data_IF_179871484539
#
_entry.id   IF_179871484539
#
_cell.length_a   1.000
_cell.length_b   1.000
_cell.length_c   1.000
_cell.angle_alpha   90.00
_cell.angle_beta   90.00
_cell.angle_gamma   90.00
#
_symmetry.space_group_name_H-M   'P 1'
#
loop_
_entity.id
_entity.type
_entity.pdbx_description
1 polymer ?
#
# COMPACT_ATOMS: atom_id res chain seq x y z
N UNK A 1 0.30 0.32 -14.12
CA UNK A 1 -1.19 0.16 -13.61
C UNK A 1 -1.38 1.51 -12.70
N UNK A 2 -2.39 1.55 -11.84
CA UNK A 2 -2.41 2.94 -10.83
C UNK A 2 -1.48 3.06 -9.77
N UNK A 3 -0.56 3.85 -9.63
CA UNK A 3 0.57 3.92 -8.10
C UNK A 3 0.04 3.07 -7.37
N UNK A 4 -1.30 3.85 -6.92
CA UNK A 4 -1.87 2.94 -5.31
C UNK A 4 -2.35 1.75 -5.51
N UNK A 5 -2.64 0.91 -7.15
CA UNK A 5 -2.72 -0.85 -7.20
C UNK A 5 -1.51 -1.30 -6.58
N UNK A 6 -0.50 -0.68 -7.35
CA UNK A 6 1.05 -1.28 -7.15
C UNK A 6 1.25 -1.19 -6.13
N UNK A 7 1.19 -0.11 -5.47
CA UNK A 7 1.56 0.06 -4.06
C UNK A 7 0.96 -1.44 -3.07
N UNK A 8 -0.47 -1.70 -3.52
CA UNK A 8 -1.33 -2.27 -2.62
C UNK A 8 -1.10 -3.72 -3.23
N UNK A 9 -0.54 -4.20 -4.26
CA UNK A 9 0.23 -5.57 -4.45
C UNK A 9 1.54 -5.73 -3.80
N UNK A 10 2.39 -4.73 -3.79
CA UNK A 10 3.56 -4.75 -2.97
C UNK A 10 3.52 -4.81 -1.77
N UNK A 11 2.26 -4.16 -0.76
CA UNK A 11 1.99 -4.79 0.33
C UNK A 11 1.36 -5.73 0.96
N UNK A 12 0.48 -6.32 -0.35
CA UNK A 12 -0.08 -8.08 -0.18
C UNK A 12 1.25 -8.76 -0.26
N UNK A 13 2.08 -8.71 -1.00
CA UNK A 13 3.73 -9.58 -1.54
C UNK A 13 4.14 -9.70 0.00
N UNK A 14 4.54 -8.17 -0.15
CA UNK A 14 5.43 -8.04 1.41
C UNK A 14 4.40 -9.06 2.78
N UNK A 15 3.26 -8.79 3.16
CA UNK A 15 2.54 -9.16 3.97
C UNK A 15 2.55 -10.59 3.99
N UNK A 16 2.48 -11.60 2.67
CA UNK A 16 2.63 -13.16 2.62
C UNK A 16 3.70 -13.65 2.65
N UNK A 17 4.60 -12.65 2.79
CA UNK A 17 6.27 -12.88 2.68
C UNK A 17 6.42 -13.43 4.27
N UNK A 18 5.95 -12.11 4.86
CA UNK A 18 6.35 -12.31 6.81
C UNK A 18 5.13 -13.22 7.30
N UNK A 19 4.14 -13.84 6.21
CA UNK A 19 3.60 -14.57 7.32
C UNK A 19 4.14 -16.06 6.95
N UNK A 20 4.52 -16.37 5.98
CA UNK A 20 5.55 -17.35 5.50
C UNK A 20 7.13 -17.60 6.49
N UNK A 21 7.44 -16.68 6.76
CA UNK A 21 8.81 -16.33 7.53
C UNK A 21 7.86 -16.69 8.91
N UNK A 22 7.04 -15.63 9.52
CA UNK A 22 6.77 -16.03 10.47
C UNK A 22 6.05 -17.92 11.13
N UNK A 23 5.71 -18.34 9.88
CA UNK A 23 5.47 -19.83 9.97
C UNK A 23 6.83 -20.33 10.04
N UNK A 24 7.85 -20.47 9.75
CA UNK A 24 8.82 -21.35 9.09
C UNK A 24 9.67 -20.99 10.99
N UNK A 25 9.56 -19.42 11.43
CA UNK A 25 10.15 -19.22 12.66
C UNK A 25 9.83 -20.29 13.88
N UNK A 26 8.24 -20.17 13.73
CA UNK A 26 7.73 -21.47 14.57
C UNK A 26 7.94 -22.65 14.77
N UNK A 27 8.29 -23.04 13.13
CA UNK A 27 8.93 -24.14 12.88
C UNK A 27 10.05 -24.60 13.60
N UNK A 28 10.90 -24.05 13.34
CA UNK A 28 12.14 -23.94 14.13
C UNK A 28 12.13 -23.89 15.39
N UNK A 29 11.41 -22.51 16.06
CA UNK A 29 11.09 -22.78 17.73
C UNK A 29 10.83 -24.38 17.91
N UNK A 30 9.76 -24.73 17.55
CA UNK A 30 9.70 -26.19 17.83
C UNK A 30 10.21 -27.34 17.82
N UNK A 31 10.81 -26.95 16.99
CA UNK A 31 12.24 -28.01 16.86
C UNK A 31 13.79 -27.48 17.57
N UNK A 32 13.19 -26.75 18.42
CA UNK A 32 14.55 -26.10 19.38
C UNK A 32 15.74 -25.63 18.94
N UNK A 33 15.67 -25.43 17.21
CA UNK A 33 16.59 -24.27 16.30
C UNK A 33 16.30 -23.08 16.99
N UNK A 34 16.42 -22.38 18.08
CA UNK A 34 16.16 -21.05 18.33
C UNK A 34 17.31 -20.01 17.39
N UNK A 35 18.42 -20.21 16.56
CA UNK A 35 19.17 -19.01 16.19
C UNK A 35 18.39 -19.30 14.33
N UNK A 36 17.71 -19.69 13.95
CA UNK A 36 17.02 -20.55 13.11
C UNK A 36 15.69 -19.54 12.82
N UNK A 37 14.58 -19.83 13.93
CA UNK A 37 13.95 -19.31 14.74
C UNK A 37 14.16 -17.64 14.49
N UNK A 38 14.85 -16.76 15.27
CA UNK A 38 15.23 -15.63 15.42
C UNK A 38 15.49 -15.09 14.24
N UNK A 39 16.33 -15.31 13.07
CA UNK A 39 16.46 -15.06 11.96
C UNK A 39 14.80 -14.99 11.00
N UNK A 40 14.45 -16.11 11.12
CA UNK A 40 12.98 -16.01 10.08
C UNK A 40 12.12 -15.34 10.60
N UNK A 41 12.19 -14.97 12.71
CA UNK A 41 11.52 -13.64 12.74
C UNK A 41 11.63 -12.15 12.67
N UNK A 42 12.98 -11.93 12.09
CA UNK A 42 13.37 -10.97 11.55
C UNK A 42 13.51 -10.70 9.91
N UNK A 43 13.53 -12.11 9.40
CA UNK A 43 13.03 -11.56 8.49
C UNK A 43 11.53 -10.78 7.90
N UNK A 44 10.83 -12.06 9.04
CA UNK A 44 8.93 -11.56 8.22
C UNK A 44 9.17 -9.70 9.11
N UNK A 45 9.94 -9.17 10.25
CA UNK A 45 9.81 -8.13 10.87
C UNK A 45 10.19 -7.12 9.91
N UNK A 46 11.63 -7.35 9.11
CA UNK A 46 11.50 -6.88 7.70
C UNK A 46 10.84 -6.49 6.93
N UNK A 47 9.78 -7.33 6.55
CA UNK A 47 9.01 -7.50 5.15
C UNK A 47 7.34 -7.15 5.62
N UNK A 48 7.37 -7.21 7.56
CA UNK A 48 6.13 -6.18 7.77
C UNK A 48 6.22 -4.95 7.27
N UNK A 49 7.47 -4.23 8.04
CA UNK A 49 8.08 -2.72 7.58
C UNK A 49 7.42 -2.30 6.74
N UNK A 50 7.95 -3.07 5.35
CA UNK A 50 7.72 -2.94 3.95
C UNK A 50 6.26 -2.44 3.21
N UNK A 51 5.56 -3.71 4.13
CA UNK A 51 4.25 -3.97 4.09
C UNK A 51 3.48 -2.42 4.05
N UNK A 52 3.98 -2.23 5.83
CA UNK A 52 3.31 -0.70 6.36
C UNK A 52 3.88 0.11 5.63
N UNK A 53 5.06 0.13 5.14
CA UNK A 53 5.57 1.54 3.99
C UNK A 53 4.50 1.72 2.60
N UNK A 54 4.00 0.58 1.76
CA UNK A 54 3.27 0.26 1.38
C UNK A 54 1.15 0.92 1.00
N UNK A 55 1.17 0.26 2.65
CA UNK A 55 0.46 0.78 3.15
C UNK A 55 0.10 2.12 3.15
N UNK A 56 1.10 2.74 3.68
CA UNK A 56 0.99 4.38 4.11
C UNK A 56 0.94 4.87 2.62
N UNK A 57 1.99 4.48 1.74
CA UNK A 57 1.97 5.02 0.87
C UNK A 57 0.74 4.86 -0.47
N UNK A 58 0.12 3.94 -0.18
CA UNK A 58 -1.55 3.58 -1.26
C UNK A 58 -2.52 4.83 -0.27
N UNK A 59 -2.30 4.48 0.78
CA UNK A 59 -3.36 5.48 1.23
C UNK A 59 -3.23 6.89 1.23
N UNK A 60 -2.21 7.54 1.17
CA UNK A 60 -1.93 8.78 0.94
C UNK A 60 -2.46 9.18 -0.44
N UNK A 61 -1.83 7.82 -1.31
CA UNK A 61 -2.26 8.27 -2.95
C UNK A 61 -3.50 8.13 -3.34
N UNK A 62 -4.26 7.53 -2.31
CA UNK A 62 -6.00 7.33 -2.99
C UNK A 62 -6.50 8.60 -2.12
N UNK A 63 -6.13 9.25 -0.75
CA UNK A 63 -6.56 10.47 -0.56
C UNK A 63 -6.32 11.15 -1.22
N UNK A 64 -5.32 11.97 -1.83
CA UNK A 64 -4.84 12.46 -3.03
C UNK A 64 -5.67 12.32 -4.30
N UNK A 65 -6.49 11.03 -4.51
CA UNK A 65 -6.68 11.03 -5.68
C UNK A 65 -8.44 11.27 -5.24
N UNK A 66 -8.47 10.94 -4.26
CA UNK A 66 -10.25 11.12 -3.53
C UNK A 66 -10.16 13.11 -3.41
N UNK A 67 -9.53 13.46 -2.72
CA UNK A 67 -9.69 15.41 -3.46
C UNK A 67 -9.66 15.70 -4.55
N UNK A 68 -8.72 14.96 -5.65
CA UNK A 68 -8.97 15.84 -6.85
C UNK A 68 -9.84 15.42 -7.56
N UNK A 69 -10.92 14.61 -6.84
CA UNK A 69 -12.41 14.50 -7.57
C UNK A 69 -13.13 15.04 -7.05
N UNK A 70 -12.84 15.83 -5.92
CA UNK A 70 -13.96 16.29 -4.75
C UNK A 70 -13.94 17.81 -5.08
N UNK A 71 -13.09 18.40 -5.70
CA UNK A 71 -12.81 19.59 -6.66
C UNK A 71 -13.74 19.44 -8.30
N UNK A 72 -15.07 19.74 -7.88
CA UNK A 72 -15.81 20.21 -9.01
C UNK A 72 -15.08 21.31 -9.47
N UNK A 73 -14.38 21.38 -10.46
CA UNK A 73 -13.77 22.54 -11.41
C UNK A 73 -14.92 23.48 -11.55
N UNK A 74 -15.29 24.09 -10.97
CA UNK A 74 -16.39 25.29 -11.66
C UNK A 74 -15.62 25.64 -12.73
N UNK A 75 -16.21 25.66 -13.80
CA UNK A 75 -15.95 26.35 -15.32
C UNK A 75 -17.01 26.22 -16.06
N UNK A 76 -18.68 26.32 -15.29
CA UNK A 76 -19.27 26.88 -16.02
C UNK A 76 -19.43 28.65 -16.47
N UNK A 77 -18.46 28.21 -17.41
CA UNK A 77 -18.19 29.55 -18.19
C UNK A 77 -19.49 29.83 -19.16
N UNK A 78 -20.09 30.58 -19.01
CA UNK A 78 -21.24 31.43 -19.40
C UNK A 78 -22.01 31.01 -20.40
N UNK A 79 -23.01 30.90 -20.86
CA UNK A 79 -23.82 30.74 -21.99
C UNK A 79 -24.38 32.78 -22.27
N UNK A 80 -24.03 32.79 -23.19
CA UNK A 80 -24.59 34.44 -24.04
C UNK A 80 -23.54 35.24 -24.13
N UNK A 81 -23.51 36.02 -25.28
CA UNK A 81 -24.02 36.30 -26.13
C UNK A 81 -23.89 36.12 -27.48
N UNK A 82 -24.95 35.78 -28.39
CA UNK A 82 -25.18 36.17 -29.81
C UNK A 82 -25.49 37.84 -29.69
N UNK A 83 -25.15 38.98 -30.53
CA UNK A 83 -25.70 40.17 -31.33
C UNK A 83 -25.19 40.44 -32.04
N UNK A 84 -25.04 40.64 -33.41
CA UNK A 84 -25.85 40.96 -34.23
C UNK A 84 -24.92 42.96 -34.07
N UNK A 85 -24.58 43.35 -34.80
CA UNK A 85 -24.68 45.02 -35.65
C UNK A 85 -23.66 44.50 -36.84
#
# INVERSE_FOLDING_TARGET
MSKTREHYQEAARHHERAAFHYKEATRYDAAEEHEKAAHYAYLAHGHNQHAIHHDAEAAKLHAERCDSLSTPVSAEQGAKKKSAA
#
